data_IF_236317314443
#
_entry.id   IF_236317314443
#
_cell.length_a   1.000
_cell.length_b   1.000
_cell.length_c   1.000
_cell.angle_alpha   90.00
_cell.angle_beta   90.00
_cell.angle_gamma   90.00
#
_symmetry.space_group_name_H-M   'P 1'
#
loop_
_entity.id
_entity.type
_entity.pdbx_description
1 polymer ?
#
# COMPACT_ATOMS: atom_id res chain seq x y z
N UNK A 1 22.39 1.12 33.87
CA UNK A 1 22.15 2.09 32.47
C UNK A 1 22.02 1.39 30.71
N UNK A 2 23.37 0.33 31.00
CA UNK A 2 23.56 -0.57 29.73
C UNK A 2 22.70 -1.63 29.55
N UNK A 3 22.25 -2.09 30.87
CA UNK A 3 21.23 -3.54 30.26
C UNK A 3 20.38 -3.35 30.22
N UNK A 4 19.42 -1.75 30.64
CA UNK A 4 17.95 -1.92 30.17
C UNK A 4 18.09 -1.32 28.47
N UNK A 5 18.90 -0.42 28.08
CA UNK A 5 18.56 -0.18 26.76
C UNK A 5 19.08 -1.67 25.63
N UNK A 6 19.71 -2.49 26.19
CA UNK A 6 19.84 -4.26 25.22
C UNK A 6 18.40 -4.70 25.63
N UNK A 7 17.71 -5.04 26.35
CA UNK A 7 16.15 -5.53 26.57
C UNK A 7 15.57 -4.58 25.54
N UNK A 8 15.72 -3.18 25.17
CA UNK A 8 14.65 -2.13 24.73
C UNK A 8 15.18 -2.09 23.25
N UNK A 9 16.40 -2.75 22.43
CA UNK A 9 16.46 -2.76 21.40
C UNK A 9 16.10 -4.34 21.08
N UNK A 10 16.23 -5.05 21.76
CA UNK A 10 15.87 -6.44 21.58
C UNK A 10 13.96 -6.71 21.29
N UNK A 11 13.35 -6.05 22.39
CA UNK A 11 11.96 -6.18 22.20
C UNK A 11 11.84 -5.17 20.88
N UNK A 12 12.36 -4.04 20.45
CA UNK A 12 11.70 -3.10 19.47
C UNK A 12 11.59 -4.14 18.33
N UNK A 13 12.77 -4.83 18.40
CA UNK A 13 13.15 -5.96 17.26
C UNK A 13 12.33 -7.21 17.06
N UNK A 14 11.47 -7.21 18.37
CA UNK A 14 11.13 -8.37 18.27
C UNK A 14 9.05 -7.76 18.09
N UNK A 15 9.09 -6.66 18.10
CA UNK A 15 8.11 -5.62 18.14
C UNK A 15 7.65 -5.78 16.48
N UNK A 16 8.91 -5.05 15.71
CA UNK A 16 8.89 -5.03 14.44
C UNK A 16 8.48 -5.89 13.56
N UNK A 17 8.90 -7.34 13.65
CA UNK A 17 8.81 -9.07 13.34
C UNK A 17 7.10 -8.76 13.44
N UNK A 18 6.89 -8.13 14.65
CA UNK A 18 4.95 -8.84 14.70
C UNK A 18 4.52 -8.21 13.89
N UNK A 19 5.16 -6.64 13.60
CA UNK A 19 4.03 -5.36 13.05
C UNK A 19 3.78 -5.85 11.43
N UNK A 20 5.69 -6.21 11.03
CA UNK A 20 5.59 -6.91 9.22
C UNK A 20 5.06 -7.86 9.15
N UNK A 21 4.48 -8.76 10.38
CA UNK A 21 3.72 -10.16 9.46
C UNK A 21 2.51 -9.79 9.89
N UNK A 22 1.97 -8.68 10.85
CA UNK A 22 0.33 -8.24 11.02
C UNK A 22 0.25 -7.45 9.45
N UNK A 23 1.27 -6.82 8.73
CA UNK A 23 0.86 -6.27 7.47
C UNK A 23 0.94 -7.00 6.88
N UNK A 24 1.93 -7.81 6.38
CA UNK A 24 1.27 -8.94 5.25
C UNK A 24 0.07 -9.69 5.43
N UNK A 25 -0.09 -9.68 6.49
CA UNK A 25 -1.58 -10.84 6.36
C UNK A 25 -2.83 -10.03 6.13
N UNK A 26 -2.87 -8.38 6.71
CA UNK A 26 -3.84 -7.16 6.27
C UNK A 26 -3.78 -7.08 5.22
N UNK A 27 -2.63 -7.30 4.35
CA UNK A 27 -2.31 -6.64 2.84
C UNK A 27 -3.01 -8.10 2.02
N UNK A 28 -2.72 -8.95 2.27
CA UNK A 28 -3.50 -10.36 1.73
C UNK A 28 -5.01 -10.40 1.67
N UNK A 29 -5.73 -10.31 3.08
CA UNK A 29 -7.03 -9.77 3.30
C UNK A 29 -7.80 -8.70 2.27
N UNK A 30 -7.24 -7.73 2.73
CA UNK A 30 -7.03 -6.79 1.44
C UNK A 30 -7.90 -6.97 0.06
N UNK A 31 -6.72 -7.67 -0.27
CA UNK A 31 -6.67 -8.07 -1.49
C UNK A 31 -7.52 -8.92 -1.82
N UNK A 32 -7.42 -10.21 -1.34
CA UNK A 32 -8.52 -10.73 -1.21
C UNK A 32 -10.34 -10.38 -1.39
N UNK A 33 -10.79 -9.93 -0.19
CA UNK A 33 -11.61 -8.47 -0.33
C UNK A 33 -12.17 -8.08 -1.68
N UNK A 34 -11.10 -7.32 -2.01
CA UNK A 34 -11.08 -6.68 -3.56
C UNK A 34 -11.49 -7.01 -4.39
N UNK A 35 -10.89 -8.61 -4.54
CA UNK A 35 -11.08 -9.56 -5.11
C UNK A 35 -12.22 -9.96 -5.38
N UNK A 36 -12.99 -10.26 -4.27
CA UNK A 36 -14.21 -11.10 -4.11
C UNK A 36 -15.33 -9.89 -4.48
N UNK A 37 -15.50 -8.48 -3.89
CA UNK A 37 -15.90 -7.54 -4.47
C UNK A 37 -16.05 -7.01 -5.76
N UNK A 38 -14.94 -7.45 -6.12
CA UNK A 38 -14.79 -7.25 -7.89
C UNK A 38 -15.74 -8.71 -8.98
N UNK A 39 -15.47 -9.58 -8.35
CA UNK A 39 -15.94 -10.85 -8.92
C UNK A 39 -17.76 -10.83 -8.25
N UNK A 40 -18.52 -10.49 -7.24
CA UNK A 40 -19.72 -10.44 -7.03
C UNK A 40 -20.20 -8.72 -7.94
N UNK A 41 -19.43 -7.79 -8.48
CA UNK A 41 -19.79 -6.86 -9.13
C UNK A 41 -19.68 -7.16 -11.04
N UNK A 42 -19.02 -8.28 -10.47
CA UNK A 42 -19.10 -8.76 -12.15
C UNK A 42 -20.06 -9.57 -12.70
N UNK A 43 -20.62 -10.68 -11.92
CA UNK A 43 -21.45 -11.30 -12.12
C UNK A 43 -23.07 -10.69 -12.09
N UNK A 44 -22.89 -9.35 -11.45
CA UNK A 44 -24.10 -8.29 -12.07
C UNK A 44 -24.10 -8.11 -13.42
N UNK A 45 -23.15 -8.12 -14.13
CA UNK A 45 -22.88 -7.20 -15.13
C UNK A 45 -22.67 -7.70 -16.58
N UNK A 46 -23.38 -8.96 -16.61
CA UNK A 46 -23.64 -9.80 -18.17
C UNK A 46 -24.51 -8.94 -18.74
N UNK A 47 -24.22 -7.72 -19.13
CA UNK A 47 -24.73 -6.96 -19.22
C UNK A 47 -24.21 -5.41 -19.66
N UNK A 48 -24.10 -5.57 -21.00
CA UNK A 48 -23.56 -4.42 -21.82
C UNK A 48 -22.47 -3.21 -21.94
N UNK A 49 -21.28 -3.97 -22.86
CA UNK A 49 -20.31 -2.40 -23.17
C UNK A 49 -19.35 -2.01 -22.66
N UNK A 50 -18.30 -2.27 -22.55
CA UNK A 50 -16.79 -1.80 -23.42
C UNK A 50 -16.95 -0.61 -22.84
N UNK A 51 -16.12 0.15 -21.91
CA UNK A 51 -14.83 1.52 -22.18
C UNK A 51 -13.73 1.09 -20.49
N UNK A 52 -12.53 1.29 -21.35
CA UNK A 52 -11.48 1.67 -20.81
C UNK A 52 -11.20 2.44 -19.76
N UNK A 53 -11.01 1.79 -18.41
CA UNK A 53 -10.73 2.82 -17.47
C UNK A 53 -8.92 2.39 -17.11
N UNK A 54 -7.97 3.33 -17.55
CA UNK A 54 -6.73 2.99 -17.24
C UNK A 54 -6.51 2.91 -15.69
N UNK A 55 -6.13 2.45 -15.31
CA UNK A 55 -5.38 2.78 -13.60
C UNK A 55 -4.33 4.46 -13.80
N UNK A 56 -4.93 4.65 -12.75
CA UNK A 56 -3.81 6.18 -12.45
C UNK A 56 -2.72 5.55 -11.75
N UNK A 57 -1.91 6.06 -12.63
CA UNK A 57 -0.06 6.18 -12.27
C UNK A 57 0.06 6.85 -10.93
N UNK A 58 0.35 6.65 -10.34
CA UNK A 58 0.51 7.92 -9.09
C UNK A 58 1.80 7.76 -9.51
N UNK A 59 2.21 8.97 -9.94
CA UNK A 59 3.62 9.22 -10.24
C UNK A 59 4.11 10.29 -8.49
N UNK A 60 4.29 9.61 -8.27
CA UNK A 60 5.47 10.39 -6.75
C UNK A 60 6.23 11.22 -7.57
N UNK A 61 6.03 12.40 -6.95
CA UNK A 61 6.83 13.17 -7.59
C UNK A 61 8.35 13.09 -7.88
N UNK A 62 8.79 12.95 -8.73
CA UNK A 62 10.40 13.32 -8.30
C UNK A 62 10.93 14.13 -9.95
N UNK A 63 10.58 15.62 -10.09
CA UNK A 63 11.29 15.97 -11.50
C UNK A 63 11.53 17.01 -10.61
N UNK A 64 12.87 17.48 -9.97
CA UNK A 64 13.38 18.51 -9.61
C UNK A 64 13.58 19.83 -11.06
N UNK A 65 13.03 20.73 -10.46
CA UNK A 65 14.32 22.17 -11.41
C UNK A 65 14.02 23.61 -10.92
N UNK A 66 14.65 24.15 -10.24
CA UNK A 66 14.53 25.67 -9.88
C UNK A 66 14.70 26.26 -11.44
N UNK A 67 13.90 27.64 -11.93
CA UNK A 67 14.31 28.20 -12.31
C UNK A 67 12.89 29.52 -12.32
N UNK A 68 12.98 30.70 -12.20
CA UNK A 68 12.43 31.73 -12.61
C UNK A 68 13.29 32.69 -13.73
N UNK A 69 13.02 32.47 -14.84
CA UNK A 69 13.64 33.51 -15.78
C UNK A 69 13.21 34.85 -15.62
N UNK A 70 12.98 36.22 -15.54
CA UNK A 70 13.06 37.27 -15.78
C UNK A 70 11.91 37.85 -16.62
N UNK A 71 10.83 39.24 -15.80
CA UNK A 71 11.70 39.74 -17.00
C UNK A 71 12.68 41.16 -16.74
#
# INVERSE_FOLDING_TARGET
MLGENCYIMKENERLRKKAQLLNQENQALLSELKQKLSKANNNNSKGKNSATSAVPDLNLGSTSNPNPSQP
#
